data_IF_503507637139
#
_entry.id   IF_503507637139
#
_cell.length_a   1.000
_cell.length_b   1.000
_cell.length_c   1.000
_cell.angle_alpha   90.00
_cell.angle_beta   90.00
_cell.angle_gamma   90.00
#
_symmetry.space_group_name_H-M   'P 1'
#
loop_
_entity.id
_entity.type
_entity.pdbx_description
1 polymer ?
#
# COMPACT_ATOMS: atom_id res chain seq x y z
N UNK A 1 14.81 -62.19 -3.76
CA UNK A 1 13.62 -60.93 -4.32
C UNK A 1 13.33 -59.88 -3.76
N UNK A 2 14.02 -58.72 -4.67
CA UNK A 2 14.36 -57.30 -3.77
C UNK A 2 13.48 -56.78 -4.37
N UNK A 3 12.53 -55.94 -3.57
CA UNK A 3 11.41 -55.15 -3.83
C UNK A 3 11.79 -53.38 -3.73
N UNK A 4 12.52 -53.03 -4.39
CA UNK A 4 12.73 -52.16 -4.50
C UNK A 4 11.53 -50.84 -4.36
N UNK A 5 11.32 -50.51 -3.17
CA UNK A 5 10.47 -49.26 -2.55
C UNK A 5 10.79 -47.65 -3.35
N UNK A 6 10.55 -47.58 -4.49
CA UNK A 6 10.22 -46.37 -4.80
C UNK A 6 9.86 -44.79 -4.02
N UNK A 7 10.13 -44.77 -3.21
CA UNK A 7 9.34 -43.31 -2.51
C UNK A 7 9.52 -42.52 -3.38
N UNK A 8 8.40 -42.36 -3.86
CA UNK A 8 7.99 -41.17 -4.50
C UNK A 8 8.12 -40.14 -3.28
N UNK A 9 8.58 -39.22 -3.62
CA UNK A 9 8.32 -37.26 -2.67
C UNK A 9 7.44 -36.56 -3.28
N UNK A 10 6.55 -36.36 -2.63
CA UNK A 10 5.08 -35.45 -3.11
C UNK A 10 5.84 -33.94 -2.59
N UNK A 11 6.21 -32.98 -3.23
CA UNK A 11 6.42 -31.55 -3.13
C UNK A 11 5.36 -31.15 -3.15
N UNK A 12 4.71 -31.08 -2.07
CA UNK A 12 3.25 -30.33 -1.74
C UNK A 12 3.80 -28.26 -1.93
N UNK A 13 3.59 -28.41 -2.96
CA UNK A 13 3.31 -26.34 -3.78
C UNK A 13 2.48 -26.31 -2.44
N UNK A 14 2.91 -25.37 -1.22
CA UNK A 14 2.21 -24.13 -0.61
C UNK A 14 1.86 -22.99 -1.70
N UNK A 15 0.49 -22.94 -1.15
CA UNK A 15 -0.01 -22.24 -2.30
C UNK A 15 0.17 -20.95 -0.84
N UNK A 16 1.13 -19.70 -1.39
CA UNK A 16 1.28 -18.42 -0.62
C UNK A 16 0.23 -17.66 -1.09
N UNK A 17 -0.31 -17.17 -0.14
CA UNK A 17 -1.26 -15.46 -0.44
C UNK A 17 -0.63 -14.55 0.11
N UNK A 18 -1.05 -13.40 0.15
CA UNK A 18 -0.58 -12.20 -0.23
C UNK A 18 -1.25 -11.07 0.14
N UNK A 19 -1.58 -10.11 1.39
CA UNK A 19 -2.38 -8.83 0.76
C UNK A 19 -1.33 -7.69 1.34
N UNK A 20 -2.16 -6.52 0.67
CA UNK A 20 -1.13 -4.90 0.37
C UNK A 20 -1.11 -4.30 2.12
N UNK A 21 -0.13 -4.09 2.24
CA UNK A 21 -0.20 -3.80 4.10
C UNK A 21 0.17 -2.84 3.95
N UNK A 22 0.44 -1.73 3.11
CA UNK A 22 0.63 -0.47 3.43
C UNK A 22 1.29 0.05 1.73
N UNK A 23 2.51 1.34 2.07
CA UNK A 23 3.06 1.88 0.79
C UNK A 23 4.12 2.57 1.97
N UNK A 24 5.41 2.65 0.48
CA UNK A 24 6.59 3.40 0.93
C UNK A 24 6.86 4.53 0.04
N UNK A 25 7.64 5.54 0.79
CA UNK A 25 7.76 6.92 -0.46
C UNK A 25 8.89 7.87 0.68
N UNK A 26 9.72 8.08 -0.27
CA UNK A 26 10.61 9.63 -0.03
C UNK A 26 10.40 10.11 1.25
N UNK A 27 10.77 10.39 2.61
CA UNK A 27 10.67 11.15 3.05
C UNK A 27 10.83 12.83 3.41
N UNK A 28 11.56 13.06 2.55
CA UNK A 28 11.54 14.17 1.91
C UNK A 28 11.54 14.37 0.15
N UNK A 29 10.24 15.57 -0.12
CA UNK A 29 9.73 15.69 -1.80
C UNK A 29 9.74 16.53 -2.13
N UNK A 30 10.46 17.32 -3.14
CA UNK A 30 10.00 18.36 -4.06
C UNK A 30 8.71 18.89 -4.41
N UNK A 31 8.40 19.80 -4.55
CA UNK A 31 6.99 20.32 -5.14
C UNK A 31 7.04 20.23 -6.51
N UNK A 32 6.21 19.75 -7.42
CA UNK A 32 5.97 19.12 -8.84
C UNK A 32 6.40 18.06 -8.88
N UNK A 33 7.37 17.16 -8.50
CA UNK A 33 7.81 16.29 -8.32
C UNK A 33 6.79 15.05 -8.27
N UNK A 34 7.64 13.98 -9.02
CA UNK A 34 6.40 12.92 -9.49
C UNK A 34 7.61 11.79 -8.60
N UNK A 35 6.51 11.42 -7.94
CA UNK A 35 7.25 10.27 -6.52
C UNK A 35 6.95 8.87 -6.86
N UNK A 36 8.03 8.13 -6.95
CA UNK A 36 7.67 6.80 -6.89
C UNK A 36 7.24 6.30 -5.24
N UNK A 37 6.57 5.69 -5.11
CA UNK A 37 6.00 5.11 -4.30
C UNK A 37 5.89 3.43 -4.51
N UNK A 38 6.47 2.87 -2.98
CA UNK A 38 6.43 0.88 -3.62
C UNK A 38 5.07 0.95 -2.71
N UNK A 39 4.28 0.01 -3.40
CA UNK A 39 3.04 -0.47 -2.10
C UNK A 39 3.34 -1.41 -2.03
N UNK A 40 3.73 -2.05 -0.86
CA UNK A 40 4.28 -2.64 0.20
C UNK A 40 2.61 -3.86 0.46
N UNK A 41 3.24 -5.36 -0.02
CA UNK A 41 2.58 -6.81 0.02
C UNK A 41 3.15 -7.61 1.19
N UNK A 42 2.67 -8.40 1.91
CA UNK A 42 2.86 -9.00 2.85
C UNK A 42 2.36 -10.50 2.86
N UNK A 43 2.74 -11.70 3.53
CA UNK A 43 1.89 -12.77 3.06
C UNK A 43 0.40 -13.12 4.19
N UNK A 44 -0.54 -13.35 3.43
CA UNK A 44 -1.48 -14.45 4.69
C UNK A 44 -2.27 -15.01 4.17
N UNK A 45 -2.72 -15.66 5.11
CA UNK A 45 -3.38 -17.22 5.02
C UNK A 45 -4.83 -16.93 4.32
N UNK A 46 -5.23 -16.57 4.06
CA UNK A 46 -6.31 -16.25 2.82
C UNK A 46 -6.64 -15.39 1.58
N UNK A 47 -6.97 -15.90 1.03
CA UNK A 47 -7.23 -15.10 -0.84
C UNK A 47 -8.04 -14.05 -0.71
N UNK A 48 -6.85 -12.63 -0.88
CA UNK A 48 -7.60 -11.23 -0.78
C UNK A 48 -7.86 -11.02 -2.20
N UNK A 49 -8.81 -9.60 -2.32
CA UNK A 49 -9.06 -9.46 -3.56
C UNK A 49 -8.74 -7.73 -3.57
N UNK A 50 -7.78 -7.60 -3.94
CA UNK A 50 -7.90 -5.79 -4.05
C UNK A 50 -7.96 -5.00 -5.48
N UNK A 51 -9.13 -4.08 -4.93
CA UNK A 51 -9.33 -3.12 -6.40
C UNK A 51 -9.05 -2.47 -6.72
N UNK A 52 -9.04 -1.42 -5.65
CA UNK A 52 -7.87 0.06 -5.86
C UNK A 52 -7.33 0.73 -4.69
N UNK A 53 -6.31 1.43 -4.45
CA UNK A 53 -5.65 2.47 -3.68
C UNK A 53 -5.99 3.82 -4.06
N UNK A 54 -6.05 4.99 -3.75
CA UNK A 54 -6.85 5.87 -4.00
C UNK A 54 -5.54 6.80 -2.68
N UNK A 55 -4.69 7.61 -3.39
CA UNK A 55 -3.72 8.24 -2.71
C UNK A 55 -4.20 10.08 -2.65
N UNK A 56 -3.85 10.36 -1.45
CA UNK A 56 -3.55 11.96 -1.55
C UNK A 56 -2.80 12.45 -0.29
N UNK A 57 -2.16 13.98 -0.43
CA UNK A 57 -1.61 14.49 0.01
C UNK A 57 -2.66 15.64 0.65
N UNK A 58 -1.84 16.21 2.07
CA UNK A 58 -2.47 16.94 3.34
C UNK A 58 -1.20 17.81 4.26
N UNK A 59 -1.34 18.95 3.87
CA UNK A 59 -0.41 20.37 4.70
C UNK A 59 -0.80 19.82 6.30
N UNK A 60 0.43 19.61 7.18
CA UNK A 60 0.12 18.82 8.24
C UNK A 60 -0.03 17.62 9.12
N UNK A 61 -0.34 17.82 10.59
CA UNK A 61 -0.44 16.63 10.93
C UNK A 61 -2.43 16.23 10.92
N UNK A 62 -3.01 16.59 9.64
CA UNK A 62 -4.04 16.19 9.88
C UNK A 62 -5.09 15.02 9.96
N UNK A 63 -5.80 15.70 11.15
CA UNK A 63 -6.16 14.61 12.20
C UNK A 63 -7.07 13.97 11.53
N UNK A 64 -7.96 14.02 10.33
CA UNK A 64 -9.38 13.71 9.95
C UNK A 64 -8.68 12.41 9.18
N UNK A 65 -8.60 10.79 9.70
CA UNK A 65 -8.22 9.47 9.24
C UNK A 65 -9.35 9.64 8.39
N UNK A 66 -10.24 9.85 8.06
CA UNK A 66 -11.05 9.60 6.64
C UNK A 66 -11.26 10.10 5.65
N UNK A 67 -9.79 11.10 5.36
CA UNK A 67 -10.15 11.72 4.56
C UNK A 67 -8.68 11.88 3.67
N UNK A 68 -8.32 12.25 2.44
CA UNK A 68 -7.31 11.83 1.93
C UNK A 68 -6.92 13.35 1.40
N UNK A 69 -7.63 14.51 1.47
CA UNK A 69 -7.00 15.45 1.34
C UNK A 69 -6.65 15.77 -0.24
N UNK A 70 -5.96 16.35 -0.29
CA UNK A 70 -6.00 16.59 -1.83
C UNK A 70 -5.45 15.47 -2.97
N UNK A 71 -6.37 14.98 -3.49
CA UNK A 71 -6.19 13.55 -4.37
C UNK A 71 -5.13 13.61 -4.81
N UNK A 72 -4.30 12.47 -5.71
CA UNK A 72 -3.55 12.30 -6.07
C UNK A 72 -4.15 10.53 -7.12
N UNK A 73 -2.87 10.60 -8.00
CA UNK A 73 -3.76 9.56 -9.05
C UNK A 73 -3.77 8.35 -8.34
N UNK A 74 -5.07 7.49 -8.60
CA UNK A 74 -5.06 6.48 -7.75
C UNK A 74 -4.19 5.42 -8.50
N UNK A 75 -4.09 4.03 -7.79
CA UNK A 75 -3.72 2.60 -8.49
C UNK A 75 -4.64 1.67 -8.73
N UNK A 76 -4.94 1.26 -9.84
CA UNK A 76 -6.38 0.26 -10.18
C UNK A 76 -5.26 -0.87 -9.45
N UNK A 77 -5.89 -1.77 -9.13
CA UNK A 77 -4.93 -3.25 -8.57
C UNK A 77 -6.13 -4.57 -9.44
N UNK A 78 -7.00 -4.44 -9.26
CA UNK A 78 -7.91 -5.58 -9.89
C UNK A 78 -6.76 -7.03 -9.63
N UNK A 79 -7.74 -8.09 -10.18
CA UNK A 79 -6.46 -9.46 -10.08
C UNK A 79 -5.46 -9.40 -10.82
N UNK A 80 -4.57 -8.57 -11.45
CA UNK A 80 -3.22 -8.31 -11.69
C UNK A 80 -2.29 -8.13 -10.14
N UNK A 81 -3.01 -7.35 -10.02
CA UNK A 81 -1.99 -6.61 -8.84
C UNK A 81 -2.53 -7.62 -7.43
N UNK A 82 -3.29 -7.63 -7.19
CA UNK A 82 -4.09 -8.70 -6.06
C UNK A 82 -3.33 -10.06 -5.86
N UNK A 83 -2.94 -10.63 -4.38
CA UNK A 83 -3.09 -11.38 -3.91
C UNK A 83 -1.46 -12.08 -4.99
N UNK A 84 -0.35 -10.82 -4.88
CA UNK A 84 0.99 -11.11 -5.33
C UNK A 84 1.50 -10.75 -3.94
N UNK A 85 3.12 -11.71 -4.23
CA UNK A 85 4.22 -11.44 -3.39
C UNK A 85 5.01 -10.33 -3.69
N UNK A 86 4.65 -9.94 -4.86
CA UNK A 86 5.70 -8.62 -5.40
C UNK A 86 5.53 -7.13 -5.27
N UNK A 87 6.57 -6.23 -4.46
CA UNK A 87 6.19 -5.04 -4.38
C UNK A 87 5.36 -3.85 -5.49
N UNK A 88 4.27 -2.93 -5.70
CA UNK A 88 3.81 -2.85 -6.62
C UNK A 88 4.10 -1.30 -6.64
N UNK A 89 5.03 -0.96 -7.77
CA UNK A 89 5.07 0.24 -8.20
C UNK A 89 4.28 1.69 -8.50
N UNK A 90 3.95 2.30 -7.92
CA UNK A 90 3.10 3.80 -8.00
C UNK A 90 3.82 5.03 -8.32
N UNK A 91 3.22 6.13 -8.91
CA UNK A 91 3.90 7.18 -9.27
C UNK A 91 2.45 7.89 -8.81
N UNK A 92 2.64 8.98 -8.24
CA UNK A 92 1.90 10.29 -7.51
C UNK A 92 2.98 11.77 -7.24
N UNK A 93 2.07 12.81 -8.11
CA UNK A 93 2.63 14.13 -7.99
C UNK A 93 2.80 14.83 -6.97
N UNK A 94 3.45 15.80 -6.39
CA UNK A 94 3.38 16.28 -5.85
C UNK A 94 2.84 17.49 -5.81
N UNK A 95 1.83 18.49 -5.38
CA UNK A 95 1.25 19.60 -5.54
C UNK A 95 2.59 20.84 -5.99
N UNK A 96 2.53 21.37 -6.85
CA UNK A 96 3.46 22.78 -6.73
C UNK A 96 3.22 23.85 -5.79
N UNK A 97 2.01 23.63 -5.20
CA UNK A 97 1.65 24.87 -3.71
C UNK A 97 1.95 24.07 -2.99
N UNK A 98 2.94 22.78 -2.94
CA UNK A 98 3.29 22.28 -1.22
C UNK A 98 4.46 23.66 -0.71
N UNK A 99 4.24 23.98 0.44
CA UNK A 99 5.70 24.89 0.78
C UNK A 99 6.77 23.80 1.26
N UNK A 100 8.39 24.48 0.77
CA UNK A 100 8.95 23.74 1.31
C UNK A 100 9.29 24.21 2.99
N UNK A 101 9.59 23.18 3.43
CA UNK A 101 10.17 23.44 5.39
C UNK A 101 8.90 23.24 5.92
N UNK A 102 7.42 22.72 5.45
CA UNK A 102 6.60 21.84 5.82
C UNK A 102 6.25 20.61 6.24
N UNK A 103 5.87 20.25 7.02
CA UNK A 103 5.37 18.69 7.20
C UNK A 103 4.30 18.68 6.35
N UNK A 104 3.91 17.16 5.64
CA UNK A 104 2.63 17.15 5.04
C UNK A 104 2.61 15.70 5.33
N UNK A 105 0.97 14.67 5.09
CA UNK A 105 0.87 13.89 5.42
C UNK A 105 0.47 13.24 3.98
N UNK A 106 1.44 12.24 3.29
CA UNK A 106 0.81 11.30 2.38
C UNK A 106 0.01 9.90 2.59
N UNK A 107 -1.74 9.79 2.22
CA UNK A 107 -2.25 9.32 3.27
C UNK A 107 -3.03 8.30 1.82
N UNK A 108 -3.03 7.19 2.06
CA UNK A 108 -3.67 6.17 0.92
C UNK A 108 -5.12 5.84 1.37
N UNK A 109 -6.00 5.18 0.60
CA UNK A 109 -7.11 4.22 0.70
C UNK A 109 -7.18 3.16 0.10
N UNK A 110 -7.26 1.87 0.91
CA UNK A 110 -7.28 0.42 0.20
C UNK A 110 -8.56 -0.05 -0.19
N UNK A 111 -9.05 0.21 -1.13
CA UNK A 111 -10.43 -0.85 -1.18
C UNK A 111 -10.15 -2.58 -1.42
N UNK A 112 -10.68 -3.27 -0.75
CA UNK A 112 -10.29 -4.41 -0.29
C UNK A 112 -11.47 -5.36 -0.71
N UNK A 113 -11.94 -7.11 -0.78
CA UNK A 113 -12.34 -7.97 -0.42
C UNK A 113 -11.76 -9.31 0.31
N UNK A 114 -12.31 -9.74 1.27
CA UNK A 114 -11.44 -10.86 2.02
C UNK A 114 -12.56 -11.94 2.48
N UNK A 115 -12.16 -13.22 2.94
CA UNK A 115 -13.17 -13.86 3.28
C UNK A 115 -14.63 -14.71 3.01
N UNK A 116 -14.86 -15.68 3.41
CA UNK A 116 -15.93 -16.42 2.40
C UNK A 116 -17.05 -16.05 2.49
N UNK A 117 -17.50 -14.51 2.84
CA UNK A 117 -18.50 -13.49 2.63
C UNK A 117 -18.02 -12.63 1.54
N UNK A 118 -16.94 -12.76 0.85
CA UNK A 118 -16.08 -11.14 0.75
C UNK A 118 -16.27 -10.04 0.71
N UNK A 119 -16.06 -10.09 2.14
CA UNK A 119 -16.40 -8.71 2.96
C UNK A 119 -15.92 -8.03 2.09
N UNK A 120 -16.09 -6.29 2.06
CA UNK A 120 -15.22 -4.78 1.68
C UNK A 120 -15.07 -4.54 2.99
N UNK A 121 -13.70 -4.09 2.41
CA UNK A 121 -13.26 -3.62 3.74
C UNK A 121 -12.16 -2.78 2.68
N UNK A 122 -12.70 -1.33 3.75
CA UNK A 122 -11.76 0.41 3.78
C UNK A 122 -10.29 0.32 4.63
N UNK A 123 -9.35 -0.06 3.94
CA UNK A 123 -7.95 0.37 4.80
C UNK A 123 -7.54 1.94 4.71
N UNK A 124 -6.94 2.31 5.62
CA UNK A 124 -6.21 3.19 5.57
C UNK A 124 -4.79 3.57 6.19
N UNK A 125 -4.08 4.33 5.21
CA UNK A 125 -2.47 4.24 5.77
C UNK A 125 -2.29 5.89 5.57
N UNK A 126 -1.15 6.06 6.49
CA UNK A 126 -0.56 7.80 6.08
C UNK A 126 0.77 7.66 6.82
N UNK A 127 1.59 8.17 5.90
CA UNK A 127 3.04 8.60 6.13
C UNK A 127 3.19 9.96 6.31
N UNK A 128 4.00 10.76 7.21
CA UNK A 128 4.52 11.69 7.45
C UNK A 128 5.95 12.17 5.86
N UNK A 129 5.68 13.21 5.74
CA UNK A 129 6.90 13.71 5.14
C UNK A 129 7.03 15.28 4.85
N UNK A 130 8.63 15.28 4.80
CA UNK A 130 8.79 16.70 4.71
C UNK A 130 9.08 17.16 3.17
N UNK A 131 8.37 18.47 3.01
CA UNK A 131 8.53 18.86 1.58
C UNK A 131 9.43 19.65 1.63
N UNK A 132 10.65 19.49 0.86
CA UNK A 132 12.27 20.43 0.78
C UNK A 132 12.30 20.77 -0.54
N UNK A 133 13.38 21.67 -0.98
CA UNK A 133 13.91 21.77 -2.04
C UNK A 133 14.16 20.49 -2.68
N UNK A 134 14.72 19.66 -3.02
CA UNK A 134 15.11 18.15 -3.43
C UNK A 134 14.10 16.52 -2.69
N UNK A 135 13.76 16.19 -3.71
CA UNK A 135 13.36 14.88 -3.06
C UNK A 135 14.59 14.10 -2.58
N UNK A 136 14.69 13.51 -1.76
CA UNK A 136 15.69 12.82 -0.89
C UNK A 136 15.55 11.22 -1.13
N UNK A 137 16.65 10.06 -1.01
CA UNK A 137 16.67 8.94 -0.78
C UNK A 137 16.22 7.78 0.52
N UNK A 138 15.54 9.02 1.19
CA UNK A 138 15.47 8.44 2.15
C UNK A 138 14.00 7.81 2.56
N UNK A 139 13.52 6.55 2.91
CA UNK A 139 12.32 5.97 2.47
C UNK A 139 11.55 5.83 4.30
N UNK A 140 10.29 6.30 4.17
CA UNK A 140 9.69 5.62 5.33
C UNK A 140 8.61 4.81 4.58
N UNK A 141 8.22 4.02 5.54
CA UNK A 141 6.92 3.09 5.64
C UNK A 141 5.84 3.44 5.89
N UNK A 142 4.62 3.26 5.71
CA UNK A 142 3.76 2.97 6.03
C UNK A 142 2.32 1.99 6.48
N UNK A 143 3.25 0.76 6.41
CA UNK A 143 2.95 -0.79 6.74
C UNK A 143 2.37 -0.79 8.09
N UNK A 144 1.86 -1.59 7.91
CA UNK A 144 1.49 -1.64 9.64
C UNK A 144 0.50 -0.39 10.63
N UNK A 145 0.85 0.74 9.73
CA UNK A 145 0.00 1.57 10.17
C UNK A 145 -1.09 2.01 9.85
N UNK A 146 -2.40 1.28 9.92
CA UNK A 146 -3.60 1.51 9.78
C UNK A 146 -4.30 2.35 10.48
N UNK A 147 -4.81 3.51 9.96
CA UNK A 147 -5.26 4.87 11.10
C UNK A 147 -6.71 4.24 11.21
N UNK A 148 -7.64 3.38 10.41
CA UNK A 148 -8.73 2.63 11.04
C UNK A 148 -8.53 2.02 9.52
N UNK A 149 -10.39 0.75 9.96
CA UNK A 149 -10.99 0.12 8.99
C UNK A 149 -12.32 0.88 9.02
N UNK A 150 -12.75 1.42 8.37
CA UNK A 150 -14.27 2.00 8.27
C UNK A 150 -14.93 1.02 7.59
N UNK A 151 -15.34 -0.06 8.75
CA UNK A 151 -16.54 -0.49 8.81
C UNK A 151 -18.26 0.04 9.53
N UNK A 152 -19.32 0.09 8.04
CA UNK A 152 -20.01 1.02 8.23
C UNK A 152 -20.60 1.20 9.81
N UNK A 153 -20.65 1.94 10.28
CA UNK A 153 -22.09 2.15 11.73
C UNK A 153 -22.18 3.51 11.02
#
# INVERSE_FOLDING_TARGET
MHTNICAAAAVLIAIVNARIIGFTAPLTMAPSDEIKLGITVGLFDEKVLEYMMAFGFTPGDETNAGALGKQTRPKYLGQDFSNTTNTIDHYVSIPPTAKVGETYTLKAALVSSSGPENDVLLTMYALKVTVAETTGSQFGDASQVAIGTVNGQ
#
